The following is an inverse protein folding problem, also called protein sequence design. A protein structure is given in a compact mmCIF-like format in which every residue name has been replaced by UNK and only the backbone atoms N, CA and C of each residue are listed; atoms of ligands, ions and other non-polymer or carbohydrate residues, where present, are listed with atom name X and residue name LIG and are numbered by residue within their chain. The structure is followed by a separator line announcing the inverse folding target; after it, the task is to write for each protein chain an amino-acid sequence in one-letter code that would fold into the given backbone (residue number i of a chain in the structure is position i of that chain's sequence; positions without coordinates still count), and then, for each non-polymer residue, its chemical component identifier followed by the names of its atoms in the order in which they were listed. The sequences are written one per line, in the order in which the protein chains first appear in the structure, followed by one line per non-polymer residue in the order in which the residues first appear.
data_IF_185891613942
#
_entry.id   IF_185891613942
#
_cell.length_a   1.000
_cell.length_b   1.000
_cell.length_c   1.000
_cell.angle_alpha   90.00
_cell.angle_beta   90.00
_cell.angle_gamma   90.00
#
_symmetry.space_group_name_H-M   'P 1'
#
loop_
_entity.id
_entity.type
_entity.pdbx_description
1 polymer ?
#
# COMPACT_ATOMS: atom_id res chain seq x y z
N UNK A 1 -8.25 -8.77 -59.85
CA UNK A 1 -9.05 -8.26 -59.64
C UNK A 1 -9.20 -8.55 -58.22
N UNK A 2 -8.23 -7.66 -57.49
CA UNK A 2 -8.42 -7.48 -56.28
C UNK A 2 -9.82 -6.55 -55.41
N UNK A 3 -10.35 -7.35 -54.79
CA UNK A 3 -11.38 -7.19 -53.84
C UNK A 3 -10.98 -5.69 -52.67
N UNK A 4 -11.44 -5.04 -52.59
CA UNK A 4 -11.27 -4.49 -51.08
C UNK A 4 -11.71 -4.93 -49.68
N UNK A 5 -10.87 -5.09 -49.04
CA UNK A 5 -11.46 -5.66 -47.61
C UNK A 5 -11.89 -4.92 -47.15
N UNK A 6 -13.33 -5.13 -46.60
CA UNK A 6 -13.87 -4.06 -45.89
C UNK A 6 -13.59 -4.17 -44.37
N UNK A 7 -13.10 -3.53 -43.73
CA UNK A 7 -12.93 -3.96 -42.17
C UNK A 7 -13.84 -3.01 -41.26
N UNK A 8 -15.28 -3.47 -41.02
CA UNK A 8 -16.64 -3.02 -40.78
C UNK A 8 -17.62 -3.38 -40.30
N UNK A 9 -17.40 -5.45 -40.51
CA UNK A 9 -18.38 -5.89 -39.80
C UNK A 9 -18.23 -5.98 -38.05
N UNK A 10 -19.79 -5.41 -37.41
CA UNK A 10 -19.47 -5.09 -36.19
C UNK A 10 -20.21 -6.45 -35.09
N UNK A 11 -18.95 -7.54 -35.32
CA UNK A 11 -19.17 -9.07 -34.85
C UNK A 11 -18.31 -10.11 -35.32
N UNK A 12 -17.42 -9.56 -36.21
CA UNK A 12 -16.47 -10.84 -36.48
C UNK A 12 -14.85 -10.64 -34.97
N UNK A 13 -15.42 -11.47 -34.00
CA UNK A 13 -14.22 -11.83 -33.05
C UNK A 13 -13.00 -11.86 -34.15
N UNK A 14 -12.09 -11.03 -33.47
CA UNK A 14 -10.66 -10.62 -34.40
C UNK A 14 -10.05 -11.90 -33.40
N UNK A 15 -9.56 -12.72 -34.77
CA UNK A 15 -9.01 -14.03 -34.48
C UNK A 15 -7.59 -14.04 -34.28
N UNK A 16 -7.14 -12.65 -34.50
CA UNK A 16 -5.26 -11.89 -34.45
C UNK A 16 -5.21 -11.80 -32.42
N UNK A 17 -6.80 -10.85 -32.34
CA UNK A 17 -6.80 -10.54 -31.04
C UNK A 17 -6.67 -11.66 -29.92
N UNK A 18 -7.36 -12.66 -30.93
CA UNK A 18 -7.82 -13.57 -29.17
C UNK A 18 -6.44 -14.79 -29.69
N UNK A 19 -5.63 -14.96 -30.54
CA UNK A 19 -4.47 -15.44 -30.51
C UNK A 19 -3.37 -14.73 -29.36
N UNK A 20 -3.48 -13.27 -29.67
CA UNK A 20 -1.94 -12.88 -29.07
C UNK A 20 -2.91 -12.83 -27.23
N UNK A 21 -3.67 -12.53 -26.95
CA UNK A 21 -4.93 -12.66 -25.93
C UNK A 21 -4.56 -14.41 -24.91
N UNK A 22 -4.31 -15.30 -25.96
CA UNK A 22 -3.19 -16.73 -25.56
C UNK A 22 -2.06 -16.61 -25.29
N UNK A 23 -1.14 -15.93 -26.03
CA UNK A 23 0.08 -16.09 -25.81
C UNK A 23 1.08 -14.69 -25.27
N UNK A 24 -0.21 -13.67 -24.93
CA UNK A 24 0.41 -12.96 -23.84
C UNK A 24 0.43 -14.06 -21.79
N UNK A 25 1.33 -13.61 -21.21
CA UNK A 25 1.31 -13.69 -20.38
C UNK A 25 1.35 -12.70 -19.65
N UNK A 26 -0.18 -12.19 -18.97
CA UNK A 26 -0.14 -11.48 -18.03
C UNK A 26 0.29 -11.05 -16.72
N UNK A 27 1.17 -10.46 -16.21
CA UNK A 27 1.93 -10.16 -15.12
C UNK A 27 1.30 -8.54 -14.65
N UNK A 28 0.31 -8.88 -13.45
CA UNK A 28 -0.25 -8.25 -12.77
C UNK A 28 0.82 -7.84 -11.74
N UNK A 29 1.52 -6.76 -11.60
CA UNK A 29 2.65 -5.79 -10.74
C UNK A 29 1.83 -4.73 -10.02
N UNK A 30 2.03 -5.55 -8.57
CA UNK A 30 1.00 -4.58 -7.96
C UNK A 30 0.63 -3.78 -7.75
N UNK A 31 -0.91 -2.74 -8.09
CA UNK A 31 -0.75 -1.44 -7.04
C UNK A 31 -0.83 -2.13 -5.18
N UNK A 32 -0.30 -1.31 -4.87
CA UNK A 32 -0.76 -2.10 -3.53
C UNK A 32 -1.59 -2.32 -2.97
N UNK A 33 -2.43 -2.88 -2.35
CA UNK A 33 -3.52 -3.27 -1.64
C UNK A 33 -3.94 -2.22 -0.83
N UNK A 34 -4.95 -2.11 -0.42
CA UNK A 34 -5.79 -1.62 0.62
C UNK A 34 -4.87 -1.71 1.65
N UNK A 35 -5.40 -3.39 2.20
CA UNK A 35 -3.90 -3.76 3.34
C UNK A 35 -2.90 -3.68 3.56
N UNK A 36 -2.29 -3.75 2.21
CA UNK A 36 -0.79 -3.24 2.22
C UNK A 36 -0.22 -1.60 2.73
N UNK A 37 -1.40 -1.05 1.98
CA UNK A 37 -1.16 0.60 2.52
C UNK A 37 -1.34 0.39 3.92
N UNK A 38 -2.16 0.19 4.70
CA UNK A 38 -2.62 0.26 5.79
C UNK A 38 -1.55 -0.68 6.46
N UNK A 39 -0.75 -1.87 6.17
CA UNK A 39 0.56 -2.66 6.99
C UNK A 39 1.34 -1.35 7.05
N UNK A 40 2.05 -0.54 5.97
CA UNK A 40 2.95 -0.07 5.27
C UNK A 40 3.19 0.93 6.53
N UNK A 41 1.61 2.14 6.56
CA UNK A 41 1.50 2.57 7.63
C UNK A 41 2.11 2.75 8.81
N UNK A 42 0.93 1.18 9.23
CA UNK A 42 1.25 0.65 10.48
C UNK A 42 2.64 1.03 11.14
N UNK A 43 3.21 0.09 9.81
CA UNK A 43 4.92 -0.01 10.34
C UNK A 43 5.67 1.26 10.38
N UNK A 44 5.05 2.57 9.61
CA UNK A 44 6.04 3.93 9.92
C UNK A 44 5.92 4.31 10.87
N UNK A 45 4.51 4.11 11.68
CA UNK A 45 4.05 4.93 13.14
C UNK A 45 5.16 4.43 13.90
N UNK A 46 6.05 6.21 14.69
CA UNK A 46 6.58 6.66 15.66
C UNK A 46 6.03 5.54 16.68
N UNK A 47 6.84 4.87 17.48
CA UNK A 47 5.94 4.19 18.99
C UNK A 47 7.01 5.93 20.20
N UNK A 48 6.06 6.37 20.67
CA UNK A 48 6.09 7.29 21.76
C UNK A 48 6.82 6.63 22.96
N UNK A 49 7.30 7.04 23.78
CA UNK A 49 8.16 6.94 24.84
C UNK A 49 7.57 8.01 26.02
N UNK A 50 7.33 7.59 27.52
CA UNK A 50 7.13 8.44 28.69
C UNK A 50 7.84 10.00 28.29
N UNK A 51 8.88 10.07 28.42
CA UNK A 51 9.84 11.17 28.16
C UNK A 51 9.07 11.68 27.49
N UNK A 52 8.90 11.25 25.81
CA UNK A 52 8.16 12.07 24.73
C UNK A 52 6.82 12.46 25.08
N UNK A 53 6.15 12.30 25.74
CA UNK A 53 4.41 12.30 25.91
C UNK A 53 4.86 13.72 26.99
N UNK A 54 6.02 13.87 27.86
CA UNK A 54 6.25 14.94 28.96
C UNK A 54 6.27 16.29 28.08
N UNK A 55 7.57 15.95 27.12
CA UNK A 55 7.85 16.83 26.44
C UNK A 55 6.67 17.49 25.43
N UNK A 56 5.59 16.59 25.56
CA UNK A 56 4.79 17.29 23.98
C UNK A 56 3.33 17.96 25.12
N UNK A 57 3.58 18.22 26.50
CA UNK A 57 2.72 18.36 27.22
C UNK A 57 1.30 17.37 27.56
N UNK A 58 1.64 16.57 27.20
CA UNK A 58 0.36 15.09 27.11
C UNK A 58 0.51 13.96 28.35
N UNK A 59 0.98 14.61 29.39
CA UNK A 59 1.37 13.33 30.44
C UNK A 59 0.13 13.02 31.26
N UNK A 60 -0.89 13.95 31.12
CA UNK A 60 -2.30 13.80 32.13
C UNK A 60 -3.48 13.43 30.71
N UNK A 61 -2.62 13.56 29.61
CA UNK A 61 -3.15 13.36 28.39
C UNK A 61 -4.06 11.89 28.45
N UNK A 62 -5.29 11.47 28.09
CA UNK A 62 -6.11 10.32 27.43
C UNK A 62 -6.37 10.35 26.08
N UNK A 63 -6.55 8.82 25.63
CA UNK A 63 -7.07 8.51 23.88
C UNK A 63 -8.04 8.85 23.80
N UNK A 64 -8.55 9.76 22.47
CA UNK A 64 -9.77 9.75 22.32
C UNK A 64 -10.63 8.85 22.02
N UNK A 65 -10.14 7.82 21.63
CA UNK A 65 -10.84 6.46 20.90
C UNK A 65 -11.25 5.72 22.40
N UNK A 66 -10.57 5.04 22.90
CA UNK A 66 -10.81 3.88 24.12
C UNK A 66 -10.36 5.10 25.67
N UNK A 67 -10.72 6.55 25.88
CA UNK A 67 -10.41 7.22 26.90
C UNK A 67 -9.53 6.82 28.09
N UNK A 68 -8.33 5.77 27.71
CA UNK A 68 -7.44 5.33 28.69
C UNK A 68 -6.42 6.48 28.53
N UNK A 69 -5.84 6.95 29.83
CA UNK A 69 -4.94 7.53 29.57
C UNK A 69 -3.36 7.25 29.23
N UNK A 70 -2.28 8.00 29.00
CA UNK A 70 -1.33 7.50 28.04
C UNK A 70 -0.41 6.29 29.22
N UNK A 71 -0.42 6.97 29.90
CA UNK A 71 0.41 5.89 31.24
C UNK A 71 -0.03 5.04 31.80
N UNK A 72 -1.13 4.97 31.29
CA UNK A 72 -1.88 3.37 31.47
C UNK A 72 -0.97 2.56 30.85
N UNK A 73 -1.67 3.12 29.22
CA UNK A 73 -1.68 2.37 27.97
C UNK A 73 0.09 1.96 28.29
N UNK A 74 0.91 3.00 28.27
CA UNK A 74 2.50 2.56 28.72
C UNK A 74 2.90 1.33 29.72
N UNK A 75 2.44 1.73 30.38
CA UNK A 75 2.36 0.36 31.85
C UNK A 75 1.83 -0.80 31.10
N UNK A 76 0.76 -1.09 30.52
CA UNK A 76 0.15 -2.15 29.61
C UNK A 76 1.86 -2.90 28.57
N UNK A 77 2.24 -1.64 27.73
CA UNK A 77 3.01 -2.21 27.76
C UNK A 77 4.34 -2.61 27.97
N UNK A 78 4.90 -1.90 29.00
CA UNK A 78 6.18 -2.33 29.44
C UNK A 78 5.62 -3.36 30.32
N UNK A 79 4.61 -4.17 31.04
CA UNK A 79 3.83 -5.07 31.51
C UNK A 79 4.30 -6.41 30.36
N UNK A 80 3.72 -6.13 29.49
CA UNK A 80 3.65 -7.75 28.27
C UNK A 80 4.95 -7.49 27.40
N UNK A 81 5.63 -6.80 27.24
CA UNK A 81 6.92 -6.78 27.38
C UNK A 81 7.96 -7.58 28.34
N UNK A 82 7.93 -7.12 29.49
CA UNK A 82 8.54 -7.74 30.72
C UNK A 82 7.75 -9.35 31.20
N UNK A 83 6.77 -9.49 30.58
CA UNK A 83 5.83 -11.01 30.63
C UNK A 83 6.27 -11.97 29.38
N UNK A 84 7.02 -11.43 28.21
CA UNK A 84 7.17 -11.55 27.11
C UNK A 84 5.94 -12.70 26.52
N UNK A 85 4.91 -11.70 26.83
CA UNK A 85 3.23 -12.17 26.62
C UNK A 85 3.29 -12.06 25.04
N UNK A 86 3.05 -13.59 24.00
CA UNK A 86 2.45 -14.20 23.02
C UNK A 86 1.55 -13.39 22.90
N UNK A 87 0.61 -12.97 23.63
CA UNK A 87 -0.80 -12.52 23.49
C UNK A 87 -1.18 -11.06 22.46
N UNK A 88 0.18 -10.58 22.21
CA UNK A 88 -0.29 -9.33 21.66
C UNK A 88 1.51 -9.13 20.54
N UNK A 89 0.81 -8.63 19.29
CA UNK A 89 1.80 -8.21 18.62
C UNK A 89 2.52 -6.93 18.87
N UNK A 90 3.72 -6.96 18.90
CA UNK A 90 4.12 -5.94 19.39
C UNK A 90 3.98 -4.21 18.62
N UNK A 91 2.95 -4.46 17.13
CA UNK A 91 2.37 -3.49 16.96
C UNK A 91 1.50 -2.59 17.42
N UNK A 92 0.89 -3.56 17.89
CA UNK A 92 -0.40 -3.47 19.07
C UNK A 92 -0.30 -2.74 20.19
N UNK A 93 0.61 -2.81 20.89
CA UNK A 93 1.47 -2.43 22.34
C UNK A 93 1.45 -0.57 22.18
N UNK A 94 0.85 -0.34 22.92
CA UNK A 94 1.69 0.98 23.67
C UNK A 94 0.91 2.75 22.84
N UNK A 95 1.68 3.43 22.83
CA UNK A 95 1.47 5.16 22.35
C UNK A 95 1.90 4.84 21.08
N UNK A 96 1.38 5.37 19.96
CA UNK A 96 1.72 5.75 18.54
C UNK A 96 1.52 7.33 17.95
N UNK A 97 2.43 7.89 17.83
CA UNK A 97 2.41 9.37 16.97
C UNK A 97 2.19 8.84 15.52
N UNK A 98 0.98 9.48 15.20
CA UNK A 98 0.69 9.84 13.97
C UNK A 98 1.55 10.85 13.21
N UNK A 99 2.27 11.07 12.30
CA UNK A 99 2.85 11.98 11.51
C UNK A 99 2.78 13.41 11.31
N UNK A 100 4.06 14.47 11.74
CA UNK A 100 3.90 15.37 11.78
C UNK A 100 2.46 16.30 11.42
N UNK A 101 1.98 15.49 10.31
CA UNK A 101 1.22 16.54 9.14
C UNK A 101 -0.70 16.57 10.18
N UNK A 102 -0.29 15.24 10.84
CA UNK A 102 -1.08 15.18 11.72
C UNK A 102 -1.17 15.89 13.31
N UNK A 103 -1.42 16.53 13.57
CA UNK A 103 -0.93 17.18 15.18
C UNK A 103 -1.40 16.33 16.28
N UNK A 104 -1.63 15.77 16.20
CA UNK A 104 -2.24 14.16 17.09
C UNK A 104 -1.44 13.27 17.66
N UNK A 105 -0.87 14.19 18.69
CA UNK A 105 0.19 13.74 20.00
C UNK A 105 -0.64 12.54 20.49
N UNK A 106 -0.36 11.07 20.54
CA UNK A 106 -0.78 10.01 21.21
C UNK A 106 -1.71 9.35 20.91
N UNK A 107 -1.52 8.47 19.88
CA UNK A 107 -2.71 7.51 19.35
C UNK A 107 -2.37 6.12 19.87
N UNK A 108 -3.47 5.45 20.70
CA UNK A 108 -3.02 3.88 21.04
C UNK A 108 -4.21 3.31 19.71
N UNK A 109 -3.60 2.05 20.36
CA UNK A 109 -3.85 0.61 19.72
C UNK A 109 -5.30 0.94 18.64
N UNK A 110 -6.11 1.80 19.66
CA UNK A 110 -7.32 1.94 18.85
C UNK A 110 -7.79 2.41 17.73
N UNK A 111 -6.17 3.24 17.27
CA UNK A 111 -6.32 3.81 16.45
C UNK A 111 -5.93 2.37 14.68
N UNK A 112 -5.16 1.47 15.12
CA UNK A 112 -4.67 0.61 14.25
C UNK A 112 -5.69 -0.15 13.97
N UNK A 113 -6.49 -0.73 14.94
CA UNK A 113 -7.66 -0.94 15.04
C UNK A 113 -9.11 -0.15 14.44
N UNK A 114 -9.09 1.13 14.18
CA UNK A 114 -9.85 2.14 13.23
C UNK A 114 -9.40 2.13 12.59
N UNK A 115 -8.20 2.01 11.45
CA UNK A 115 -7.98 2.21 10.41
C UNK A 115 -8.28 1.01 9.89
N UNK A 116 -7.89 -0.39 10.40
CA UNK A 116 -8.38 -1.85 10.05
C UNK A 116 -9.76 -2.20 10.05
N UNK A 117 -10.73 -0.91 10.52
CA UNK A 117 -12.16 -1.06 10.32
C UNK A 117 -12.12 -0.52 9.10
N UNK A 118 -11.85 -0.35 8.63
CA UNK A 118 -11.90 0.71 6.98
C UNK A 118 -12.26 2.07 7.21
N UNK A 119 -11.47 2.86 8.33
CA UNK A 119 -11.74 3.82 8.61
C UNK A 119 -10.83 5.00 8.07
N UNK A 120 -11.03 5.69 7.07
CA UNK A 120 -9.94 6.77 6.49
C UNK A 120 -9.74 7.74 6.85
N UNK A 121 -10.40 8.29 8.16
CA UNK A 121 -10.33 9.73 9.04
C UNK A 121 -10.14 9.75 10.36
N UNK A 122 -9.16 10.58 10.65
CA UNK A 122 -9.13 10.77 12.23
C UNK A 122 -9.94 10.90 12.84
N UNK A 123 -10.15 10.18 14.23
CA UNK A 123 -11.14 10.51 15.09
C UNK A 123 -11.25 11.86 16.08
N UNK A 124 -10.30 12.50 15.83
CA UNK A 124 -10.05 13.80 16.73
C UNK A 124 -10.59 14.97 15.24
N UNK A 125 -9.81 14.89 14.39
CA UNK A 125 -9.36 15.99 13.17
C UNK A 125 -10.67 15.69 12.17
N UNK A 126 -10.95 14.83 11.64
CA UNK A 126 -11.61 14.14 10.63
C UNK A 126 -10.71 14.56 9.53
N UNK A 127 -9.66 14.48 9.91
CA UNK A 127 -8.92 14.42 8.37
C UNK A 127 -8.59 13.16 8.07
N UNK A 128 -7.96 13.15 6.81
CA UNK A 128 -7.73 11.81 5.85
C UNK A 128 -6.74 11.28 6.34
N UNK A 129 -6.16 10.33 7.03
CA UNK A 129 -5.21 9.81 7.47
C UNK A 129 -4.32 9.19 6.15
N UNK A 130 -4.88 8.70 5.20
CA UNK A 130 -4.10 8.17 3.87
C UNK A 130 -4.33 9.70 3.34
N UNK A 131 -3.09 10.72 2.82
CA UNK A 131 -2.73 11.37 1.40
C UNK A 131 -3.71 11.07 0.37
N UNK A 132 -4.49 12.21 0.13
CA UNK A 132 -5.24 11.87 -0.71
C UNK A 132 -4.38 12.19 -2.83
N UNK A 133 -3.82 12.85 -2.71
CA UNK A 133 -2.64 13.05 -3.62
C UNK A 133 -1.76 11.83 -3.69
N UNK A 134 -1.33 11.06 -2.64
CA UNK A 134 -0.46 9.67 -2.58
C UNK A 134 -1.01 9.26 -3.73
N UNK A 135 0.02 9.58 -4.99
CA UNK A 135 -0.86 8.44 -6.70
C UNK A 135 -0.89 6.96 -5.77
N UNK A 136 -1.82 6.88 -6.43
CA UNK A 136 -2.19 5.49 -6.27
C UNK A 136 -1.64 4.86 -7.27
N UNK A 137 -0.48 4.15 -7.05
CA UNK A 137 -0.05 2.92 -7.85
C UNK A 137 -1.23 2.10 -8.52
N UNK A 138 -2.09 2.81 -9.39
CA UNK A 138 -2.93 1.99 -10.30
C UNK A 138 -2.31 0.35 -10.56
N UNK A 139 -2.81 -0.84 -10.41
CA UNK A 139 -2.32 -1.96 -10.92
C UNK A 139 -1.99 -2.31 -11.96
N UNK A 140 -0.81 -1.99 -12.32
CA UNK A 140 -0.07 -1.77 -13.70
C UNK A 140 0.00 -3.17 -14.26
N UNK A 141 -0.67 -3.74 -15.79
CA UNK A 141 -0.49 -4.74 -15.70
C UNK A 141 0.76 -4.97 -17.12
N UNK A 142 1.78 -5.40 -16.30
CA UNK A 142 2.71 -5.98 -17.38
C UNK A 142 2.39 -7.40 -18.25
N UNK A 143 3.05 -6.78 -19.83
CA UNK A 143 2.66 -7.84 -20.74
C UNK A 143 3.65 -8.17 -21.41
N UNK A 144 4.29 -9.03 -21.40
CA UNK A 144 5.32 -9.84 -22.19
C UNK A 144 5.01 -10.05 -23.57
N UNK A 145 5.42 -9.70 -24.41
CA UNK A 145 5.19 -10.16 -26.24
C UNK A 145 3.93 -9.70 -26.56
N UNK A 146 3.28 -8.65 -26.28
CA UNK A 146 2.18 -7.82 -26.55
C UNK A 146 2.14 -7.07 -27.68
N UNK A 147 1.01 -7.29 -28.86
CA UNK A 147 1.24 -6.56 -29.85
C UNK A 147 0.67 -5.31 -29.64
N UNK A 148 0.60 -4.12 -30.32
CA UNK A 148 0.00 -3.11 -29.83
C UNK A 148 -1.68 -2.66 -30.14
N UNK A 149 -2.04 -3.54 -31.12
CA UNK A 149 -3.47 -3.71 -30.59
C UNK A 149 -4.10 -4.90 -29.17
N UNK A 150 -3.41 -5.45 -28.37
CA UNK A 150 -3.52 -6.01 -27.93
C UNK A 150 -3.71 -4.76 -26.25
N UNK A 151 -2.78 -4.30 -26.38
CA UNK A 151 -2.63 -2.93 -25.64
C UNK A 151 -3.60 -2.28 -25.19
N UNK A 152 -4.36 -1.11 -26.74
CA UNK A 152 -5.24 -0.48 -27.64
C UNK A 152 -6.15 -1.39 -26.60
N UNK A 153 -6.94 -2.54 -26.71
CA UNK A 153 -7.75 -3.03 -26.04
C UNK A 153 -7.91 -3.15 -24.65
N UNK A 154 -6.51 -3.46 -23.72
CA UNK A 154 -6.64 -2.87 -22.59
C UNK A 154 -6.77 -2.20 -22.32
N UNK A 155 -6.09 -0.81 -22.65
CA UNK A 155 -6.87 0.63 -22.55
C UNK A 155 -8.00 1.11 -22.94
N UNK A 156 -8.53 0.38 -23.57
CA UNK A 156 -9.89 0.72 -24.17
C UNK A 156 -10.76 0.14 -22.90
N UNK A 157 -10.45 -1.06 -22.10
CA UNK A 157 -10.98 -1.00 -20.75
C UNK A 157 -10.51 -0.65 -19.40
N UNK A 158 -9.74 0.56 -19.79
CA UNK A 158 -9.44 1.26 -18.38
C UNK A 158 -8.13 0.78 -17.68
N UNK A 159 -7.28 -0.27 -18.33
CA UNK A 159 -6.08 -1.02 -17.53
C UNK A 159 -5.41 -0.07 -17.86
N UNK A 160 -4.22 -0.04 -17.05
CA UNK A 160 -2.78 0.65 -17.73
C UNK A 160 -1.96 -0.69 -17.40
N UNK A 161 -1.26 -0.39 -18.69
CA UNK A 161 -0.87 -1.86 -19.50
C UNK A 161 0.75 -1.13 -19.56
N UNK A 162 1.73 -1.78 -19.34
CA UNK A 162 3.18 -1.63 -19.66
C UNK A 162 3.36 -2.96 -20.67
N UNK A 163 4.22 -2.76 -21.71
CA UNK A 163 5.57 -3.80 -22.46
C UNK A 163 6.50 -3.62 -21.44
N UNK A 164 6.58 -5.05 -21.05
CA UNK A 164 8.15 -5.84 -20.65
C UNK A 164 8.91 -6.17 -21.71
N UNK A 165 9.97 -5.41 -21.45
CA UNK A 165 10.73 -6.05 -22.26
C UNK A 165 11.96 -7.01 -21.67
N UNK A 166 11.45 -8.29 -22.76
CA UNK A 166 12.44 -9.27 -21.90
C UNK A 166 13.83 -9.07 -22.10
N UNK A 167 14.21 -7.80 -21.74
CA UNK A 167 15.78 -8.05 -21.67
C UNK A 167 16.36 -9.50 -20.96
N UNK A 168 16.92 -9.78 -21.80
CA UNK A 168 18.10 -11.35 -21.26
C UNK A 168 18.81 -10.47 -19.73
N UNK A 169 18.67 -10.98 -18.83
CA UNK A 169 19.25 -10.51 -17.89
C UNK A 169 20.65 -11.28 -18.02
N UNK A 170 21.39 -10.74 -19.10
CA UNK A 170 22.75 -11.28 -18.84
C UNK A 170 23.50 -11.20 -17.17
N UNK A 171 24.17 -11.84 -17.08
CA UNK A 171 24.97 -11.75 -15.73
C UNK A 171 25.66 -10.51 -15.86
N UNK A 172 25.78 -9.71 -15.36
CA UNK A 172 26.35 -8.67 -14.72
C UNK A 172 27.56 -9.09 -14.26
N UNK A 173 28.65 -9.26 -15.22
CA UNK A 173 30.13 -8.95 -14.90
C UNK A 173 30.67 -8.11 -13.90
N UNK A 174 30.32 -8.22 -12.38
CA UNK A 174 30.96 -7.94 -11.71
C UNK A 174 32.78 -7.63 -11.85
N UNK A 175 33.38 -6.38 -12.11
CA UNK A 175 34.66 -6.11 -12.58
C UNK A 175 35.16 -6.56 -11.14
N UNK A 176 35.86 -7.52 -10.76
CA UNK A 176 36.39 -7.41 -9.84
C UNK A 176 38.19 -6.66 -9.86
N UNK A 177 37.69 -5.54 -9.49
CA UNK A 177 39.37 -4.94 -9.64
C UNK A 177 39.97 -5.63 -8.65
N UNK A 178 40.31 -6.11 -8.15
CA UNK A 178 42.11 -6.31 -6.90
C UNK A 178 42.98 -5.07 -7.02
N UNK A 179 42.92 -4.62 -6.09
CA UNK A 179 44.50 -3.56 -5.89
C UNK A 179 44.55 -3.40 -4.71
#
# INVERSE_FOLDING_TARGET
MDLPNNPGAPGSVDRDLMFDLMCAVPMYSGGRTEEQRVQALLADLAQVEEKRLTELGHKDGSCSICLQPFLSVLAEQEMAEAMDSPAYANHELGVCQLDQKYQLTGVHFSLVKWIQEGKDSCPMCRKAIFDPDAIEDKPRMIVYGATERLLEHYHAQGMTVEVGSMRTAGPSRSNAQYS
#
